data_IF_126561019960
#
_entry.id   IF_126561019960
#
_cell.length_a   1.000
_cell.length_b   1.000
_cell.length_c   1.000
_cell.angle_alpha   90.00
_cell.angle_beta   90.00
_cell.angle_gamma   90.00
#
_symmetry.space_group_name_H-M   'P 1'
#
loop_
_entity.id
_entity.type
_entity.pdbx_description
1 polymer ?
#
# COMPACT_ATOMS: atom_id res chain seq x y z
N UNK A 1 -8.30 -0.88 -54.28
CA UNK A 1 -8.57 -1.95 -53.22
C UNK A 1 -8.06 -1.97 -51.46
N UNK A 2 -9.09 -1.81 -50.98
CA UNK A 2 -9.55 -1.40 -50.17
C UNK A 2 -9.17 -2.66 -48.90
N UNK A 3 -8.07 -3.21 -48.34
CA UNK A 3 -7.59 -3.50 -46.57
C UNK A 3 -9.10 -3.46 -45.55
N UNK A 4 -9.35 -4.24 -45.29
CA UNK A 4 -10.27 -4.15 -44.20
C UNK A 4 -9.52 -5.09 -42.73
N UNK A 5 -9.35 -3.89 -42.17
CA UNK A 5 -8.83 -4.14 -40.60
C UNK A 5 -9.60 -5.21 -39.69
N UNK A 6 -8.82 -6.41 -39.56
CA UNK A 6 -10.10 -7.53 -38.57
C UNK A 6 -9.89 -6.90 -37.12
N UNK A 7 -10.50 -5.91 -37.01
CA UNK A 7 -10.78 -5.82 -35.23
C UNK A 7 -11.30 -7.01 -34.61
N UNK A 8 -10.62 -7.45 -34.02
CA UNK A 8 -11.09 -8.83 -33.31
C UNK A 8 -11.53 -8.14 -31.56
N UNK A 9 -12.52 -8.00 -31.63
CA UNK A 9 -13.05 -7.51 -30.21
C UNK A 9 -12.76 -8.21 -29.03
N UNK A 10 -11.73 -7.45 -28.35
CA UNK A 10 -10.98 -8.12 -27.10
C UNK A 10 -12.14 -8.23 -26.61
N UNK A 11 -12.21 -9.36 -26.01
CA UNK A 11 -13.41 -9.77 -24.66
C UNK A 11 -13.11 -8.97 -23.52
N UNK A 12 -13.33 -7.85 -23.17
CA UNK A 12 -12.78 -7.00 -21.94
C UNK A 12 -13.87 -7.84 -20.75
N UNK A 13 -12.91 -8.36 -20.21
CA UNK A 13 -12.97 -9.24 -19.12
C UNK A 13 -13.21 -8.17 -17.65
N UNK A 14 -14.36 -7.79 -17.68
CA UNK A 14 -14.34 -6.32 -16.21
C UNK A 14 -14.36 -7.60 -14.97
N UNK A 15 -13.42 -7.14 -14.36
CA UNK A 15 -13.30 -7.39 -13.16
C UNK A 15 -14.55 -7.10 -12.14
N UNK A 16 -14.98 -8.24 -11.22
CA UNK A 16 -16.28 -7.88 -10.55
C UNK A 16 -16.02 -7.32 -9.21
N UNK A 17 -16.65 -6.83 -8.73
CA UNK A 17 -16.70 -5.80 -7.38
C UNK A 17 -16.58 -7.31 -6.42
N UNK A 18 -15.68 -7.39 -5.71
CA UNK A 18 -15.37 -8.60 -4.59
C UNK A 18 -16.78 -8.32 -3.82
N UNK A 19 -17.26 -9.53 -3.62
CA UNK A 19 -18.28 -9.03 -1.92
C UNK A 19 -17.88 -9.32 -1.10
N UNK A 20 -16.94 -9.59 -0.48
CA UNK A 20 -16.03 -9.47 0.69
C UNK A 20 -15.29 -8.25 0.28
N UNK A 21 -15.20 -7.40 1.22
CA UNK A 21 -13.99 -6.39 1.56
C UNK A 21 -12.71 -7.20 1.78
N UNK A 22 -12.59 -8.12 2.91
CA UNK A 22 -11.46 -8.94 2.91
C UNK A 22 -10.57 -9.49 1.77
N UNK A 23 -11.57 -10.12 0.78
CA UNK A 23 -10.62 -10.15 -0.53
C UNK A 23 -10.44 -9.32 -1.48
N UNK A 24 -10.91 -7.66 -1.41
CA UNK A 24 -10.67 -6.58 -2.14
C UNK A 24 -9.26 -5.84 -1.52
N UNK A 25 -7.87 -6.31 -2.49
CA UNK A 25 -7.16 -5.32 -2.25
C UNK A 25 -7.04 -3.85 -1.91
N UNK A 26 -8.02 -3.54 -2.48
CA UNK A 26 -8.43 -1.45 -1.95
C UNK A 26 -9.11 -1.45 -1.09
N UNK A 27 -9.64 -1.98 -0.22
CA UNK A 27 -10.22 -2.65 0.78
C UNK A 27 -9.36 -2.47 1.95
N UNK A 28 -8.28 -3.81 1.71
CA UNK A 28 -7.09 -3.78 2.80
C UNK A 28 -5.97 -2.66 2.67
N UNK A 29 -6.06 -2.01 1.60
CA UNK A 29 -4.88 -0.87 1.52
C UNK A 29 -5.09 0.13 2.14
N UNK A 30 -6.53 0.46 1.96
CA UNK A 30 -7.61 1.48 3.09
C UNK A 30 -7.62 1.38 4.41
N UNK A 31 -7.73 -0.05 4.89
CA UNK A 31 -7.76 -0.88 6.13
C UNK A 31 -6.47 -0.63 6.71
N UNK A 32 -5.29 -0.81 6.44
CA UNK A 32 -4.13 -1.01 6.51
C UNK A 32 -3.67 1.03 7.07
N UNK A 33 -3.98 1.20 6.38
CA UNK A 33 -3.27 3.12 5.92
C UNK A 33 -4.42 3.30 7.23
N UNK A 34 -5.57 3.48 7.48
CA UNK A 34 -6.40 4.06 8.42
C UNK A 34 -6.20 3.18 10.04
N UNK A 35 -5.63 1.99 9.97
CA UNK A 35 -5.45 1.34 11.05
C UNK A 35 -3.82 1.58 11.46
N UNK A 36 -2.84 1.99 10.59
CA UNK A 36 -1.47 2.62 11.15
C UNK A 36 -1.32 3.92 11.67
N UNK A 37 -2.59 4.85 11.47
CA UNK A 37 -2.46 5.80 11.30
C UNK A 37 -3.56 6.28 12.94
N UNK A 38 -4.71 5.39 13.09
CA UNK A 38 -5.02 5.81 14.69
C UNK A 38 -4.06 4.61 15.57
N UNK A 39 -3.49 3.96 15.03
CA UNK A 39 -2.14 3.20 16.00
C UNK A 39 -1.15 4.22 16.76
N UNK A 40 -0.63 5.33 15.52
CA UNK A 40 0.12 6.38 15.65
C UNK A 40 -0.53 7.47 16.85
N UNK A 41 -1.62 7.96 16.63
CA UNK A 41 -2.18 8.64 17.17
C UNK A 41 -2.54 8.01 18.59
N UNK A 42 -3.15 6.86 18.62
CA UNK A 42 -3.21 6.25 20.10
C UNK A 42 -2.33 6.22 21.10
N UNK A 43 -1.45 5.77 20.89
CA UNK A 43 0.09 5.74 20.79
C UNK A 43 0.67 7.14 21.62
N UNK A 44 0.74 8.34 20.90
CA UNK A 44 1.10 9.36 21.16
C UNK A 44 0.17 10.04 22.38
N UNK A 45 -0.98 9.94 22.08
CA UNK A 45 -1.84 9.90 22.88
C UNK A 45 -1.41 9.48 24.80
N UNK A 46 -0.97 8.46 24.64
CA UNK A 46 -0.16 7.52 25.34
C UNK A 46 0.63 8.40 25.98
N UNK A 47 1.35 8.72 25.32
CA UNK A 47 2.67 9.54 25.97
C UNK A 47 3.94 8.39 25.82
N UNK A 48 3.51 7.63 24.58
CA UNK A 48 4.64 6.90 23.57
C UNK A 48 5.04 7.09 22.49
N UNK A 49 6.72 7.82 22.38
CA UNK A 49 7.22 7.75 21.39
C UNK A 49 6.61 6.77 19.58
N UNK A 50 6.85 6.82 19.02
CA UNK A 50 6.21 6.24 17.75
C UNK A 50 7.07 6.19 16.49
N UNK A 51 7.70 5.33 15.87
CA UNK A 51 8.92 4.90 14.88
C UNK A 51 7.74 4.79 13.37
N UNK A 52 8.08 5.20 12.37
CA UNK A 52 6.99 5.47 11.26
C UNK A 52 7.69 5.12 9.95
N UNK A 53 7.51 5.15 8.95
CA UNK A 53 8.24 5.35 7.54
C UNK A 53 7.28 6.59 6.99
N UNK A 54 8.33 7.79 6.57
CA UNK A 54 7.52 8.82 5.81
C UNK A 54 8.47 9.20 5.17
N UNK A 55 8.03 9.26 3.75
CA UNK A 55 8.76 10.06 2.67
C UNK A 55 10.23 8.96 2.63
N UNK A 56 10.19 7.80 2.63
CA UNK A 56 11.44 6.97 2.36
C UNK A 56 12.16 7.41 3.60
N UNK A 57 12.07 8.03 4.82
CA UNK A 57 12.74 8.23 5.51
C UNK A 57 12.08 6.94 7.31
N UNK A 58 13.26 6.90 7.87
CA UNK A 58 12.53 6.63 8.99
C UNK A 58 12.43 7.40 9.88
N UNK A 59 10.90 7.91 10.88
CA UNK A 59 11.00 9.01 11.50
C UNK A 59 10.36 8.64 12.96
N UNK A 60 11.12 9.43 14.03
CA UNK A 60 10.81 8.98 15.39
C UNK A 60 9.37 9.98 15.17
N UNK A 61 8.52 10.13 16.22
CA UNK A 61 7.89 11.17 16.69
C UNK A 61 7.43 10.87 17.88
N UNK A 62 7.94 12.37 18.68
CA UNK A 62 7.93 11.85 20.05
C UNK A 62 6.16 12.44 20.40
N UNK A 63 5.59 12.19 21.71
CA UNK A 63 3.85 12.64 22.47
C UNK A 63 4.01 14.00 22.19
N UNK A 64 5.06 14.95 22.02
CA UNK A 64 5.33 16.57 21.85
C UNK A 64 4.92 17.20 20.21
N UNK A 65 4.38 15.67 19.50
CA UNK A 65 5.00 15.68 17.88
C UNK A 65 6.12 16.60 17.57
N UNK A 66 7.08 16.45 18.00
CA UNK A 66 8.24 16.24 17.65
C UNK A 66 8.98 15.41 16.70
N UNK A 67 9.17 16.17 15.57
CA UNK A 67 9.71 14.93 14.39
C UNK A 67 11.26 14.89 14.39
N UNK A 68 11.63 13.69 14.44
CA UNK A 68 13.07 13.39 14.36
C UNK A 68 12.99 12.36 12.89
N UNK A 69 14.28 12.71 12.05
CA UNK A 69 14.63 11.93 11.32
C UNK A 69 15.91 10.62 11.47
N UNK A 70 15.76 9.97 11.48
CA UNK A 70 16.46 8.70 12.33
C UNK A 70 17.45 8.42 11.19
N UNK A 71 17.15 7.89 9.97
CA UNK A 71 17.99 7.14 8.87
C UNK A 71 17.06 7.03 7.23
N UNK A 72 17.96 7.46 6.24
CA UNK A 72 16.53 6.82 4.77
C UNK A 72 16.56 5.61 4.46
N UNK A 73 15.65 5.02 4.58
CA UNK A 73 15.02 3.53 4.30
C UNK A 73 16.11 3.75 3.24
N UNK A 74 16.69 2.33 2.82
CA UNK A 74 17.44 1.65 1.49
C UNK A 74 15.87 1.40 0.37
N UNK A 75 15.73 1.69 -0.49
CA UNK A 75 14.41 1.27 -1.67
C UNK A 75 14.75 -0.16 -1.43
N UNK A 76 13.99 -0.46 -1.12
CA UNK A 76 13.67 -2.34 -1.00
C UNK A 76 13.07 -2.51 -2.15
N UNK A 77 13.81 -3.35 -2.80
CA UNK A 77 14.19 -3.72 -4.16
C UNK A 77 12.05 -4.60 -4.14
N UNK A 78 11.31 -4.07 -5.13
CA UNK A 78 10.15 -4.30 -5.71
C UNK A 78 9.60 -5.25 -5.17
N UNK A 79 8.54 -5.58 -4.35
CA UNK A 79 8.47 -7.19 -4.24
C UNK A 79 7.56 -7.61 -5.38
N UNK A 80 8.29 -8.74 -6.28
CA UNK A 80 7.53 -9.17 -7.17
C UNK A 80 6.39 -10.42 -6.72
N UNK A 81 5.22 -9.71 -6.46
CA UNK A 81 4.56 -10.70 -6.21
C UNK A 81 4.00 -12.05 -7.14
N UNK A 82 4.25 -12.02 -8.41
CA UNK A 82 3.93 -13.32 -9.52
C UNK A 82 5.55 -14.02 -8.93
N UNK A 83 6.32 -13.48 -9.18
CA UNK A 83 7.72 -14.27 -8.76
C UNK A 83 7.53 -15.09 -7.61
N UNK A 84 7.32 -14.03 -6.81
CA UNK A 84 6.53 -15.07 -5.18
C UNK A 84 5.37 -16.18 -5.43
N UNK A 85 4.20 -15.79 -6.04
CA UNK A 85 3.19 -17.29 -6.21
C UNK A 85 3.36 -17.75 -7.22
N UNK A 86 3.98 -17.62 -8.27
CA UNK A 86 4.32 -18.43 -8.72
C UNK A 86 5.61 -19.58 -9.28
N UNK A 87 5.98 -19.22 -8.14
CA UNK A 87 6.94 -20.76 -7.66
C UNK A 87 6.43 -21.58 -8.15
N UNK A 88 6.96 -22.49 -9.51
CA UNK A 88 6.54 -23.96 -9.74
C UNK A 88 7.48 -24.27 -11.13
#
# INVERSE_FOLDING_TARGET
MSQKSNHEKLAMVRKGKRKDPMQDTRSLMQFASESSRAAIQKNLAAGVSVVYERDGYLVEESPDHQVKQLKKLKQAQPFNLREYLCQG
#
